data_IF_020537322914
#
_entry.id   IF_020537322914
#
_cell.length_a   1.000
_cell.length_b   1.000
_cell.length_c   1.000
_cell.angle_alpha   90.00
_cell.angle_beta   90.00
_cell.angle_gamma   90.00
#
_symmetry.space_group_name_H-M   'P 1'
#
loop_
_entity.id
_entity.type
_entity.pdbx_description
1 polymer ?
#
# COMPACT_ATOMS: atom_id res chain seq x y z
N UNK A 1 -23.68 -12.14 22.44
CA UNK A 1 -22.15 -11.94 22.39
C UNK A 1 -21.90 -10.78 22.54
N UNK A 2 -20.74 -10.86 23.72
CA UNK A 2 -20.58 -9.59 24.75
C UNK A 2 -19.99 -8.84 24.02
N UNK A 3 -19.88 -7.52 23.94
CA UNK A 3 -19.70 -6.68 22.50
C UNK A 3 -18.00 -6.41 22.69
N UNK A 4 -17.46 -6.77 23.62
CA UNK A 4 -16.05 -6.25 24.07
C UNK A 4 -15.51 -7.52 23.03
N UNK A 5 -16.07 -9.21 22.89
CA UNK A 5 -15.42 -9.61 21.78
C UNK A 5 -15.53 -9.51 20.27
N UNK A 6 -16.58 -9.03 19.93
CA UNK A 6 -16.84 -8.29 19.03
C UNK A 6 -15.91 -7.39 18.35
N UNK A 7 -15.61 -6.21 19.59
CA UNK A 7 -14.65 -4.82 18.93
C UNK A 7 -13.25 -5.76 18.82
N UNK A 8 -12.78 -6.51 20.13
CA UNK A 8 -11.44 -7.68 20.06
C UNK A 8 -11.23 -8.30 18.47
N UNK A 9 -12.30 -8.74 18.01
CA UNK A 9 -12.51 -9.42 17.04
C UNK A 9 -12.00 -8.69 15.80
N UNK A 10 -12.78 -7.42 15.33
CA UNK A 10 -12.69 -6.36 14.76
C UNK A 10 -11.25 -5.57 14.54
N UNK A 11 -10.51 -5.52 15.78
CA UNK A 11 -8.95 -4.77 15.93
C UNK A 11 -8.29 -5.74 15.65
N UNK A 12 -8.59 -7.11 15.92
CA UNK A 12 -7.86 -8.53 15.38
C UNK A 12 -7.91 -8.82 13.60
N UNK A 13 -9.04 -8.28 13.23
CA UNK A 13 -8.86 -8.22 11.85
C UNK A 13 -8.22 -6.92 10.97
N UNK A 14 -8.46 -6.52 11.30
CA UNK A 14 -7.91 -5.33 10.95
C UNK A 14 -6.15 -4.82 11.09
N UNK A 15 -5.60 -5.44 12.03
CA UNK A 15 -4.38 -5.58 12.19
C UNK A 15 -3.71 -6.63 11.32
N UNK A 16 -4.03 -7.65 10.79
CA UNK A 16 -3.85 -8.56 10.21
C UNK A 16 -4.06 -8.44 8.48
N UNK A 17 -5.17 -7.36 7.87
CA UNK A 17 -5.08 -6.50 7.27
C UNK A 17 -3.51 -5.61 6.94
N UNK A 18 -3.41 -4.61 8.41
CA UNK A 18 -2.36 -3.94 8.22
C UNK A 18 -1.17 -4.46 7.68
N UNK A 19 -0.75 -5.85 8.41
CA UNK A 19 0.25 -6.57 8.29
C UNK A 19 0.29 -6.84 7.07
N UNK A 20 -0.63 -7.60 6.50
CA UNK A 20 -0.92 -7.68 5.10
C UNK A 20 -0.43 -6.82 3.82
N UNK A 21 -0.94 -5.52 4.08
CA UNK A 21 -0.52 -4.49 3.38
C UNK A 21 0.83 -3.73 3.32
N UNK A 22 1.24 -4.10 4.23
CA UNK A 22 2.94 -3.69 4.91
C UNK A 22 3.67 -4.55 4.28
N UNK A 23 3.61 -5.59 4.27
CA UNK A 23 4.26 -6.77 3.53
C UNK A 23 4.61 -7.01 2.01
N UNK A 24 3.34 -6.70 1.74
CA UNK A 24 3.35 -6.66 -0.27
C UNK A 24 3.90 -5.14 -0.45
N UNK A 25 3.57 -3.68 -0.02
CA UNK A 25 4.18 -2.68 -0.49
C UNK A 25 5.50 -2.38 0.22
N UNK A 26 6.29 -2.77 1.44
CA UNK A 26 7.06 -2.21 1.91
C UNK A 26 8.43 -2.99 1.01
N UNK A 27 8.06 -4.23 0.04
CA UNK A 27 9.10 -4.89 -0.33
C UNK A 27 9.58 -4.49 -1.82
N UNK A 28 8.79 -4.10 -2.83
CA UNK A 28 8.37 -3.18 -4.03
C UNK A 28 8.38 -2.09 -3.92
N UNK A 29 8.46 -1.15 -2.98
CA UNK A 29 8.88 0.23 -2.40
C UNK A 29 10.18 0.51 -1.85
N UNK A 30 10.76 0.01 -1.41
CA UNK A 30 12.08 -0.55 -0.65
C UNK A 30 13.04 -0.42 -2.32
N UNK A 31 12.68 -1.91 -3.03
CA UNK A 31 13.20 -1.92 -4.26
C UNK A 31 13.26 -1.39 -5.22
N UNK A 32 12.52 -0.50 -5.23
CA UNK A 32 12.48 0.82 -6.27
C UNK A 32 12.94 1.73 -5.67
N UNK A 33 12.97 2.57 -4.26
CA UNK A 33 14.34 3.38 -3.31
C UNK A 33 15.26 3.24 -3.92
N UNK A 34 15.92 1.82 -3.55
CA UNK A 34 17.43 1.49 -3.65
C UNK A 34 17.87 1.49 -5.15
N UNK A 35 17.11 1.34 -6.17
CA UNK A 35 17.04 1.05 -7.39
C UNK A 35 17.92 -0.50 -7.26
N UNK A 36 17.49 -1.14 -6.88
CA UNK A 36 18.09 -2.78 -6.91
C UNK A 36 17.99 -3.29 -8.31
N UNK A 37 18.65 -4.14 -8.53
CA UNK A 37 18.56 -4.94 -9.89
C UNK A 37 17.74 -5.62 -10.38
N UNK A 38 16.54 -6.01 -9.64
CA UNK A 38 15.45 -6.48 -9.82
C UNK A 38 14.36 -5.34 -8.55
N UNK A 39 13.16 -4.87 -9.78
CA UNK A 39 12.36 -4.22 -9.08
C UNK A 39 10.90 -4.87 -9.62
N UNK A 40 10.22 -5.04 -8.74
CA UNK A 40 8.29 -5.62 -8.30
C UNK A 40 8.16 -4.09 -9.00
N UNK A 41 7.42 -3.64 -9.90
CA UNK A 41 6.47 -2.41 -9.23
C UNK A 41 4.74 -2.09 -9.81
N UNK A 42 4.30 -1.66 -9.59
CA UNK A 42 2.36 -1.71 -9.51
C UNK A 42 1.74 -0.67 -9.56
N UNK A 43 0.73 0.03 -10.33
CA UNK A 43 0.00 0.96 -9.42
C UNK A 43 -0.46 0.46 -7.85
N UNK A 44 -0.60 -0.90 -7.78
CA UNK A 44 -1.26 -1.12 -6.51
C UNK A 44 -0.15 -0.71 -5.17
N UNK A 45 1.01 -0.72 -5.69
CA UNK A 45 1.76 0.03 -4.36
C UNK A 45 2.00 1.23 -4.45
N UNK A 46 1.35 1.95 -5.15
CA UNK A 46 1.57 3.10 -5.69
C UNK A 46 0.42 3.38 -4.01
N UNK A 47 -0.49 3.03 -4.74
CA UNK A 47 -2.21 3.29 -4.08
C UNK A 47 -2.00 2.50 -2.82
N UNK A 48 -1.55 1.41 -2.16
CA UNK A 48 -0.64 1.17 -1.22
C UNK A 48 -0.38 1.64 -0.18
N UNK A 49 0.86 2.57 -0.65
CA UNK A 49 1.56 3.56 0.40
C UNK A 49 0.64 5.06 0.63
N UNK A 50 -0.30 5.26 -0.32
CA UNK A 50 -0.48 6.57 0.16
C UNK A 50 -1.91 6.44 0.81
N UNK A 51 -2.76 4.84 0.67
CA UNK A 51 -3.70 4.69 1.76
C UNK A 51 -3.19 4.01 2.88
N UNK A 52 -1.89 3.69 3.07
CA UNK A 52 -1.47 3.02 4.33
C UNK A 52 -1.71 4.17 5.60
N UNK A 53 -1.58 5.92 5.70
CA UNK A 53 -1.79 6.37 6.92
C UNK A 53 -3.17 5.71 6.96
N UNK A 54 -4.42 6.06 6.34
CA UNK A 54 -5.68 5.60 6.15
C UNK A 54 -5.70 4.40 7.14
N UNK A 55 -5.55 3.02 7.04
CA UNK A 55 -4.94 2.07 7.39
C UNK A 55 -4.53 1.83 9.21
N UNK A 56 -3.31 2.48 9.38
CA UNK A 56 -2.64 2.65 10.51
C UNK A 56 -3.49 3.98 10.77
N UNK A 57 -4.55 4.73 10.72
CA UNK A 57 -4.99 5.69 11.84
C UNK A 57 -6.40 4.79 12.00
N UNK A 58 -7.02 3.94 11.02
CA UNK A 58 -7.79 3.38 11.95
C UNK A 58 -7.67 1.99 12.74
N UNK A 59 -6.00 1.52 12.63
CA UNK A 59 -5.74 0.63 13.67
C UNK A 59 -5.91 1.29 14.92
N UNK A 60 -5.24 2.73 14.84
CA UNK A 60 -5.39 3.22 16.27
C UNK A 60 -6.19 3.71 16.87
N UNK A 61 -7.28 4.37 16.14
CA UNK A 61 -8.37 4.79 16.40
C UNK A 61 -9.39 3.61 17.18
N UNK A 62 -8.92 1.84 16.28
CA UNK A 62 -10.27 0.93 16.95
C UNK A 62 -9.23 0.32 18.81
N UNK A 63 -7.99 0.60 18.50
CA UNK A 63 -7.46 0.29 19.63
C UNK A 63 -7.27 1.64 20.63
N UNK A 64 -7.81 2.67 20.50
CA UNK A 64 -7.98 4.06 21.49
C UNK A 64 -9.69 3.51 21.61
N UNK A 65 -10.25 3.36 20.80
CA UNK A 65 -11.50 3.04 20.72
C UNK A 65 -11.71 1.78 22.11
N UNK A 66 -11.38 0.83 21.48
CA UNK A 66 -11.57 -0.22 22.93
C UNK A 66 -10.89 -0.17 24.25
N UNK A 67 -9.73 0.70 24.34
CA UNK A 67 -9.58 1.41 25.97
C UNK A 67 -10.38 2.45 26.93
N UNK A 68 -10.62 2.99 25.58
CA UNK A 68 -11.25 4.27 26.45
C UNK A 68 -12.68 4.35 26.09
N UNK A 69 -13.35 3.85 25.53
CA UNK A 69 -14.62 3.22 25.40
C UNK A 69 -15.55 5.07 23.95
N UNK A 70 -14.53 5.56 23.54
CA UNK A 70 -14.66 6.94 23.04
C UNK A 70 -13.89 6.74 21.87
N UNK A 71 -14.23 7.95 20.53
CA UNK A 71 -13.55 8.26 19.63
C UNK A 71 -13.01 9.37 19.65
N UNK A 72 -11.81 10.00 19.22
CA UNK A 72 -11.01 11.02 18.94
C UNK A 72 -11.61 12.64 18.78
N UNK A 73 -11.38 13.37 18.98
CA UNK A 73 -12.12 14.64 18.80
C UNK A 73 -12.15 15.12 17.58
N UNK A 74 -11.23 14.76 16.85
CA UNK A 74 -11.08 15.23 15.79
C UNK A 74 -11.38 13.95 14.30
N UNK A 75 -12.16 12.89 14.97
CA UNK A 75 -11.83 11.45 14.21
C UNK A 75 -12.67 11.96 12.54
N UNK A 76 -13.62 12.50 12.87
CA UNK A 76 -14.39 12.82 11.52
C UNK A 76 -13.99 13.81 10.51
N UNK A 77 -12.66 14.75 10.85
CA UNK A 77 -12.15 15.49 10.02
C UNK A 77 -10.86 14.99 9.26
N UNK A 78 -10.15 13.89 10.58
CA UNK A 78 -8.75 13.02 10.13
C UNK A 78 -9.04 11.99 9.13
N UNK A 79 -10.76 11.70 9.15
CA UNK A 79 -10.71 10.43 8.50
C UNK A 79 -11.66 10.79 7.18
N UNK A 80 -12.09 12.09 7.25
CA UNK A 80 -12.61 12.51 5.56
C UNK A 80 -11.12 13.19 4.85
N UNK A 81 -10.07 13.71 5.71
CA UNK A 81 -9.17 13.62 4.50
C UNK A 81 -8.00 12.60 4.33
N UNK A 82 -7.86 11.65 4.94
CA UNK A 82 -7.59 10.40 5.00
C UNK A 82 -8.34 9.80 3.60
N UNK A 83 -9.47 9.40 3.70
CA UNK A 83 -9.90 8.90 2.65
C UNK A 83 -10.38 9.66 1.46
N UNK A 84 -9.70 11.11 1.74
CA UNK A 84 -9.94 11.76 0.09
C UNK A 84 -9.04 11.42 -0.37
N UNK A 85 -7.30 11.77 0.69
CA UNK A 85 -5.96 10.60 0.03
C UNK A 85 -5.99 9.19 -0.76
N UNK A 86 -6.82 8.48 -0.22
CA UNK A 86 -6.98 7.57 -0.63
C UNK A 86 -8.07 7.46 -1.75
N UNK A 87 -8.83 8.06 -2.06
CA UNK A 87 -9.63 8.60 -3.61
C UNK A 87 -8.54 9.11 -4.45
N UNK A 88 -8.03 9.98 -3.98
CA UNK A 88 -6.94 10.74 -4.71
C UNK A 88 -5.85 9.72 -5.47
N UNK A 89 -5.33 8.71 -4.38
CA UNK A 89 -4.26 8.05 -4.70
C UNK A 89 -4.71 7.09 -5.81
N UNK A 90 -6.00 6.59 -6.21
CA UNK A 90 -6.38 5.53 -7.56
C UNK A 90 -5.78 6.51 -8.52
N UNK A 91 -6.70 8.13 -8.74
CA UNK A 91 -6.30 8.74 -9.80
C UNK A 91 -4.66 9.35 -10.40
N UNK A 92 -4.04 9.24 -9.16
CA UNK A 92 -2.70 9.65 -9.04
C UNK A 92 -1.74 8.32 -9.68
N UNK A 93 -2.35 7.32 -9.14
CA UNK A 93 -1.55 6.01 -9.26
C UNK A 93 -1.16 5.03 -10.83
N UNK A 94 -1.81 5.84 -12.01
CA UNK A 94 -1.84 5.65 -13.15
C UNK A 94 -0.75 6.41 -13.79
N UNK A 95 -0.68 7.79 -14.03
CA UNK A 95 0.35 8.33 -14.12
C UNK A 95 1.33 8.78 -12.81
N UNK A 96 2.29 7.84 -12.31
CA UNK A 96 3.14 8.04 -11.44
C UNK A 96 3.50 6.59 -12.02
N UNK A 97 2.45 5.59 -12.57
CA UNK A 97 2.82 4.26 -12.99
C UNK A 97 3.71 4.44 -14.50
N UNK A 98 3.30 5.38 -15.23
CA UNK A 98 3.52 5.56 -16.43
C UNK A 98 5.08 6.60 -16.28
N UNK A 99 5.08 7.48 -15.14
CA UNK A 99 6.37 7.71 -14.78
C UNK A 99 7.42 7.48 -14.40
N UNK A 100 6.88 6.11 -13.61
CA UNK A 100 8.15 5.35 -12.90
C UNK A 100 8.51 4.20 -13.87
N UNK A 101 7.66 3.86 -15.09
CA UNK A 101 7.91 2.78 -16.14
C UNK A 101 8.51 3.74 -17.25
N UNK A 102 8.87 4.87 -17.51
CA UNK A 102 9.56 5.51 -18.66
C UNK A 102 10.84 5.95 -17.82
N UNK A 103 10.85 5.69 -16.70
CA UNK A 103 12.10 6.61 -15.73
C UNK A 103 13.59 5.21 -15.85
N UNK A 104 12.40 3.79 -15.33
CA UNK A 104 13.38 2.73 -14.92
C UNK A 104 13.65 2.38 -16.60
N UNK A 105 12.71 2.71 -17.51
CA UNK A 105 13.63 2.41 -19.20
C UNK A 105 14.19 3.08 -19.37
N UNK A 106 14.32 4.65 -19.23
CA UNK A 106 15.26 5.15 -19.31
C UNK A 106 16.44 5.06 -18.63
N UNK A 107 16.82 4.46 -17.59
CA UNK A 107 18.08 3.89 -16.61
C UNK A 107 18.43 2.94 -16.87
N UNK A 108 18.09 1.91 -18.32
CA UNK A 108 18.49 0.66 -18.78
C UNK A 108 18.19 -0.27 -18.22
N UNK A 109 16.83 -0.09 -17.19
CA UNK A 109 16.25 -1.47 -17.19
C UNK A 109 15.04 -1.81 -18.21
N UNK A 110 15.29 -3.53 -18.22
CA UNK A 110 14.27 -4.20 -19.03
C UNK A 110 13.11 -4.58 -18.30
N UNK A 111 12.14 -4.86 -19.17
CA UNK A 111 11.02 -5.92 -18.19
C UNK A 111 10.74 -7.18 -18.79
N UNK A 112 10.70 -7.88 -17.55
CA UNK A 112 10.49 -9.56 -17.84
C UNK A 112 9.16 -9.49 -18.19
N UNK A 113 8.77 -10.61 -19.21
CA UNK A 113 7.53 -10.64 -19.42
C UNK A 113 6.22 -11.30 -18.32
N UNK A 114 5.28 -10.99 -19.09
CA UNK A 114 4.10 -11.26 -18.08
C UNK A 114 3.04 -11.91 -18.19
N UNK A 115 2.32 -12.86 -17.25
CA UNK A 115 1.76 -14.09 -16.75
C UNK A 115 0.13 -13.34 -17.61
N UNK A 116 -0.33 -12.32 -17.10
CA UNK A 116 -1.26 -11.16 -17.20
C UNK A 116 -1.26 -10.20 -17.39
N UNK A 117 -1.99 -9.03 -17.52
CA UNK A 117 -2.44 -7.58 -18.01
C UNK A 117 -2.18 -7.21 -16.58
N UNK A 118 -3.06 -7.62 -15.54
CA UNK A 118 -2.48 -7.15 -13.73
C UNK A 118 -1.99 -7.78 -13.22
N UNK A 119 -0.95 -8.92 -13.62
CA UNK A 119 0.32 -9.00 -12.94
C UNK A 119 0.87 -7.70 -12.72
N UNK A 120 1.99 -7.22 -11.84
CA UNK A 120 3.09 -6.54 -11.26
C UNK A 120 3.97 -6.37 -12.49
N UNK A 121 4.32 -5.65 -13.07
CA UNK A 121 5.59 -5.00 -13.67
C UNK A 121 7.47 -5.43 -12.72
N UNK A 122 7.93 -6.48 -13.50
CA UNK A 122 9.08 -6.91 -13.01
C UNK A 122 9.93 -6.16 -14.16
N UNK A 123 11.26 -5.27 -13.58
CA UNK A 123 12.29 -4.28 -14.00
C UNK A 123 13.55 -5.16 -13.47
N UNK A 124 14.48 -5.20 -14.77
CA UNK A 124 15.75 -5.98 -14.62
C UNK A 124 16.74 -5.57 -15.25
N UNK A 125 17.64 -5.30 -14.70
CA UNK A 125 19.15 -4.96 -15.42
C UNK A 125 19.64 -5.82 -16.58
N UNK A 126 19.56 -7.33 -16.25
CA UNK A 126 19.86 -8.23 -17.10
C UNK A 126 18.65 -9.34 -17.03
N UNK A 127 18.15 -9.81 -18.34
CA UNK A 127 17.72 -10.38 -18.45
C UNK A 127 17.40 -11.87 -18.01
N UNK A 128 18.61 -12.35 -17.42
CA UNK A 128 18.74 -13.60 -16.73
C UNK A 128 18.34 -13.59 -15.68
N UNK A 129 17.89 -12.29 -15.09
CA UNK A 129 17.70 -12.48 -13.69
C UNK A 129 15.68 -12.59 -13.99
N UNK A 130 15.46 -12.48 -15.21
CA UNK A 130 13.63 -12.87 -14.87
C UNK A 130 13.66 -14.21 -14.50
N UNK A 131 12.73 -14.75 -13.81
CA UNK A 131 12.15 -16.10 -13.39
C UNK A 131 11.11 -16.25 -14.47
#
# INVERSE_FOLDING_TARGET
MNSKYLQALGVLILLLLVIFTVIFVIGDAVSLILMKDEITFSATVVIGVMTSPLLFYALLCSIFFFIFNRQPKFNKVIVNFMVWLAILSFIISLPVSFYVSYKLKNDGYLTCDKISWMSPTTYVKDLSLCN
#
